data_IF_771298614629
#
_entry.id   IF_771298614629
#
_cell.length_a   1.000
_cell.length_b   1.000
_cell.length_c   1.000
_cell.angle_alpha   90.00
_cell.angle_beta   90.00
_cell.angle_gamma   90.00
#
_symmetry.space_group_name_H-M   'P 1'
#
loop_
_entity.id
_entity.type
_entity.pdbx_description
1 polymer ?
#
# COMPACT_ATOMS: atom_id res chain seq x y z
N UNK A 1 2.24 3.35 -1.40
CA UNK A 1 2.28 2.68 -0.04
C UNK A 1 1.53 1.36 -0.28
N UNK A 2 1.63 0.19 0.31
CA UNK A 2 1.77 -1.10 -0.05
C UNK A 2 1.26 -1.47 0.99
N UNK A 3 0.28 -2.43 1.14
CA UNK A 3 0.06 -3.38 2.52
C UNK A 3 -1.62 -3.60 2.40
N UNK A 4 -2.38 -4.80 2.60
CA UNK A 4 -3.72 -5.43 2.81
C UNK A 4 -4.92 -4.48 3.05
N UNK A 5 -4.16 -3.83 4.60
CA UNK A 5 -4.78 -2.90 5.74
C UNK A 5 -5.05 -1.62 5.51
N UNK A 6 -5.78 -0.93 3.68
CA UNK A 6 -6.03 0.34 3.76
C UNK A 6 -7.49 0.63 4.09
N UNK A 7 -7.50 1.20 5.19
CA UNK A 7 -8.72 1.24 5.29
C UNK A 7 -9.47 3.18 3.98
N UNK A 8 -10.92 2.60 3.77
CA UNK A 8 -11.28 3.71 3.22
C UNK A 8 -11.53 4.84 4.37
N UNK A 9 -11.42 6.13 3.89
CA UNK A 9 -11.24 7.31 4.80
C UNK A 9 -12.65 7.92 5.57
N UNK A 10 -13.76 7.49 4.57
CA UNK A 10 -15.03 7.86 4.25
C UNK A 10 -15.54 6.79 5.92
N UNK A 11 -14.90 5.51 5.67
CA UNK A 11 -15.51 4.08 7.24
C UNK A 11 -15.16 4.66 8.48
N UNK A 12 -14.02 5.16 7.93
CA UNK A 12 -13.08 5.34 9.50
C UNK A 12 -13.57 6.36 10.93
N UNK A 13 -14.86 7.19 10.00
CA UNK A 13 -15.02 8.50 11.00
C UNK A 13 -13.72 9.30 11.65
N UNK A 14 -14.19 10.54 11.51
CA UNK A 14 -12.99 11.61 12.10
C UNK A 14 -11.44 11.44 13.24
N UNK A 15 -12.28 10.36 13.98
CA UNK A 15 -11.87 10.09 15.05
C UNK A 15 -10.51 8.98 15.14
N UNK A 16 -11.06 8.05 14.59
CA UNK A 16 -10.47 6.89 14.01
C UNK A 16 -9.14 7.02 13.02
N UNK A 17 -10.02 8.06 11.83
CA UNK A 17 -9.46 8.30 10.87
C UNK A 17 -7.65 9.35 11.40
N UNK A 18 -8.14 9.97 12.76
CA UNK A 18 -6.90 10.96 13.11
C UNK A 18 -5.83 9.79 13.99
N UNK A 19 -6.45 9.06 14.54
CA UNK A 19 -5.51 7.95 15.21
C UNK A 19 -4.87 7.02 14.12
N UNK A 20 -5.13 6.60 13.56
CA UNK A 20 -4.37 6.00 12.13
C UNK A 20 -4.08 6.46 11.27
N UNK A 21 -3.87 8.17 11.33
CA UNK A 21 -3.09 9.07 10.48
C UNK A 21 -2.15 9.38 11.77
N UNK A 22 -2.05 9.40 13.10
CA UNK A 22 -1.43 9.17 13.87
C UNK A 22 -0.10 8.60 14.34
N UNK A 23 -0.38 7.13 13.89
CA UNK A 23 0.49 6.03 13.73
C UNK A 23 1.11 5.73 12.57
N UNK A 24 0.59 5.93 11.45
CA UNK A 24 1.01 6.25 10.07
C UNK A 24 2.28 7.35 9.92
N UNK A 25 2.01 8.54 10.86
CA UNK A 25 2.92 9.72 10.89
C UNK A 25 3.60 9.30 11.81
N UNK A 26 3.70 8.44 13.32
CA UNK A 26 4.26 7.87 14.15
C UNK A 26 5.94 7.00 13.20
N UNK A 27 5.37 6.27 12.32
CA UNK A 27 5.74 5.17 11.84
C UNK A 27 7.06 5.71 10.62
N UNK A 28 6.48 6.58 10.34
CA UNK A 28 7.34 7.17 9.34
C UNK A 28 8.42 8.14 9.66
N UNK A 29 8.12 8.76 11.49
CA UNK A 29 8.61 9.53 12.16
C UNK A 29 9.95 8.97 12.31
N UNK A 30 9.49 7.53 12.77
CA UNK A 30 10.38 6.75 13.66
C UNK A 30 11.33 6.33 12.27
N UNK A 31 11.29 5.72 11.10
CA UNK A 31 11.74 5.35 10.32
C UNK A 31 12.89 6.81 9.49
N UNK A 32 12.60 7.79 9.80
CA UNK A 32 12.97 8.99 9.60
C UNK A 32 14.22 8.95 10.57
N UNK A 33 13.83 9.10 12.30
CA UNK A 33 14.39 9.38 13.13
C UNK A 33 15.97 8.34 13.44
N UNK A 34 15.65 7.05 13.28
CA UNK A 34 16.62 5.98 13.42
C UNK A 34 17.70 6.05 12.55
N UNK A 35 17.02 5.75 11.09
CA UNK A 35 17.16 5.50 9.92
C UNK A 35 17.58 6.35 8.42
N UNK A 36 17.30 7.68 8.72
CA UNK A 36 17.09 8.69 8.02
C UNK A 36 16.54 9.21 6.83
N UNK A 37 16.66 10.02 6.15
CA UNK A 37 15.02 10.50 4.91
C UNK A 37 14.55 9.11 4.23
N UNK A 38 15.45 8.66 3.98
CA UNK A 38 14.85 7.63 2.88
C UNK A 38 14.30 6.52 3.25
N UNK A 39 14.64 6.10 4.74
CA UNK A 39 13.80 4.98 5.35
C UNK A 39 12.30 5.71 5.88
N UNK A 40 11.83 6.60 5.28
CA UNK A 40 10.23 6.97 5.24
C UNK A 40 9.47 5.60 3.94
N UNK A 41 10.66 5.16 2.42
CA UNK A 41 9.86 4.64 1.88
C UNK A 41 9.70 3.43 2.15
N UNK A 42 9.74 3.27 3.39
CA UNK A 42 9.25 1.55 3.69
C UNK A 42 8.20 1.70 4.08
N UNK A 43 7.72 3.13 4.77
CA UNK A 43 6.60 2.74 5.64
C UNK A 43 5.44 2.24 4.41
N UNK A 44 4.77 0.77 5.38
CA UNK A 44 3.41 -0.05 4.81
C UNK A 44 2.23 -0.08 5.49
N UNK A 45 1.59 -0.61 5.26
CA UNK A 45 -0.03 -0.29 5.76
C UNK A 45 0.10 -1.40 7.17
N UNK A 46 0.37 -2.17 6.89
CA UNK A 46 0.53 -3.82 7.57
C UNK A 46 1.72 -3.39 8.85
N UNK A 47 3.37 -2.74 8.45
CA UNK A 47 3.80 -2.34 9.57
C UNK A 47 3.23 -1.50 10.86
N UNK A 48 2.30 -0.36 10.22
CA UNK A 48 1.16 0.40 11.27
C UNK A 48 0.42 -0.64 12.41
N UNK A 49 0.58 -1.52 11.88
CA UNK A 49 -0.62 -2.59 13.07
C UNK A 49 0.29 -2.68 14.44
N UNK A 50 1.24 -3.50 14.23
CA UNK A 50 2.16 -3.63 15.53
C UNK A 50 2.16 -2.28 16.42
N UNK A 51 2.35 -0.83 15.70
CA UNK A 51 2.21 0.55 16.52
C UNK A 51 0.86 0.25 16.97
N UNK A 52 -0.05 0.25 16.43
CA UNK A 52 -1.81 0.18 16.67
C UNK A 52 -1.85 -1.16 17.98
N UNK A 53 -1.62 -2.29 17.41
CA UNK A 53 -1.68 -3.71 18.35
C UNK A 53 -1.17 -2.70 20.07
N UNK A 54 0.36 -2.23 20.19
CA UNK A 54 1.28 -1.89 21.47
C UNK A 54 0.09 -0.70 22.16
N UNK A 55 -0.47 0.05 21.17
CA UNK A 55 -0.68 0.68 21.84
C UNK A 55 -2.32 0.61 22.36
N UNK A 56 -3.11 -0.28 21.65
CA UNK A 56 -4.11 -0.37 22.05
C UNK A 56 -4.55 -1.39 23.51
N UNK A 57 -3.20 -2.21 23.58
CA UNK A 57 -2.97 -2.93 25.04
C UNK A 57 -2.57 -1.87 25.73
N UNK A 58 -2.09 -1.15 25.80
CA UNK A 58 -1.08 -0.18 26.91
C UNK A 58 -1.94 0.26 27.52
N UNK A 59 -1.79 0.53 29.26
CA UNK A 59 -2.59 1.52 30.26
C UNK A 59 -2.02 2.72 29.59
N UNK A 60 -3.54 3.21 29.35
CA UNK A 60 -3.66 4.85 29.28
C UNK A 60 -2.43 5.97 30.29
N UNK A 61 -2.83 5.54 31.73
CA UNK A 61 -2.60 6.28 32.64
C UNK A 61 -0.88 6.84 32.51
N UNK A 62 0.19 5.82 31.72
CA UNK A 62 1.39 6.81 31.55
C UNK A 62 1.59 7.98 30.56
N UNK A 63 0.97 8.52 30.03
CA UNK A 63 0.67 9.76 29.38
C UNK A 63 2.26 9.60 27.88
N UNK A 64 2.82 8.60 27.85
CA UNK A 64 3.75 9.08 26.63
C UNK A 64 3.33 8.33 25.52
N UNK A 65 2.76 8.14 24.76
CA UNK A 65 2.35 7.68 23.52
C UNK A 65 2.05 8.23 22.16
N UNK A 66 2.19 9.49 22.76
CA UNK A 66 1.82 10.97 21.96
C UNK A 66 2.88 11.95 21.78
N UNK A 67 3.06 12.22 20.90
CA UNK A 67 3.57 13.62 20.65
C UNK A 67 3.28 14.62 19.73
N UNK A 68 3.77 15.81 19.75
CA UNK A 68 3.85 16.72 18.49
C UNK A 68 4.29 16.66 17.67
N UNK A 69 4.17 16.39 16.51
CA UNK A 69 5.34 16.43 15.20
C UNK A 69 5.14 17.60 14.72
N UNK A 70 5.89 17.84 14.10
CA UNK A 70 6.53 19.27 13.93
C UNK A 70 5.75 19.19 12.40
N UNK A 71 6.17 20.50 11.29
CA UNK A 71 5.50 20.55 10.24
C UNK A 71 6.06 19.31 9.12
N UNK A 72 5.09 19.07 8.52
CA UNK A 72 5.26 17.73 7.31
C UNK A 72 4.39 18.52 5.95
N UNK A 73 5.41 18.47 4.77
CA UNK A 73 5.14 18.29 3.71
C UNK A 73 3.37 17.58 3.52
N UNK A 74 3.70 15.89 3.46
CA UNK A 74 2.73 15.09 3.54
C UNK A 74 1.09 15.72 4.39
N UNK A 75 1.36 17.00 5.27
CA UNK A 75 0.24 16.99 5.84
C UNK A 75 0.09 18.92 5.65
N UNK A 76 -0.16 18.96 4.20
CA UNK A 76 0.29 20.65 4.09
C UNK A 76 1.07 22.15 5.27
N UNK A 77 2.18 20.88 5.55
CA UNK A 77 2.66 21.71 6.45
C UNK A 77 2.56 22.13 7.94
N UNK A 78 1.52 21.49 8.08
CA UNK A 78 0.61 21.31 9.48
C UNK A 78 1.17 20.58 10.40
N UNK A 79 1.16 20.95 11.79
CA UNK A 79 1.94 20.22 12.79
C UNK A 79 0.69 18.70 13.23
N UNK A 80 1.08 17.65 13.79
CA UNK A 80 0.20 16.56 14.17
C UNK A 80 0.47 15.79 15.48
N UNK A 81 -0.66 15.56 16.33
CA UNK A 81 -0.15 14.37 16.93
C UNK A 81 0.24 13.29 16.55
N UNK A 82 1.43 12.82 17.14
CA UNK A 82 1.64 11.27 16.18
C UNK A 82 2.22 10.27 17.74
N UNK A 83 1.79 9.14 17.08
CA UNK A 83 2.45 7.79 17.83
C UNK A 83 3.52 8.07 18.04
N UNK A 84 4.29 7.52 19.30
CA UNK A 84 5.78 7.45 19.55
C UNK A 84 6.17 6.22 20.43
N UNK A 85 7.25 5.95 20.74
CA UNK A 85 7.75 4.59 21.69
C UNK A 85 7.98 3.43 20.82
N UNK A 86 7.98 2.50 21.73
CA UNK A 86 9.10 1.18 21.14
C UNK A 86 7.68 0.08 20.56
N UNK A 87 6.67 0.83 20.03
CA UNK A 87 5.51 0.13 18.97
C UNK A 87 5.65 0.96 18.02
N UNK A 88 6.03 2.05 17.62
CA UNK A 88 6.48 2.58 16.40
C UNK A 88 7.97 1.89 16.01
N UNK A 89 8.84 2.29 16.99
CA UNK A 89 9.90 1.47 16.54
C UNK A 89 10.47 0.14 16.30
N UNK A 90 9.27 -0.78 16.79
CA UNK A 90 8.82 -1.90 16.24
C UNK A 90 8.65 -2.32 14.76
N UNK A 91 7.45 -1.48 14.58
CA UNK A 91 6.72 -1.43 12.90
C UNK A 91 8.27 -0.56 12.10
N UNK A 92 8.98 0.28 12.51
CA UNK A 92 10.02 0.73 11.41
C UNK A 92 10.85 -0.47 11.60
N UNK A 93 11.57 -1.22 12.49
CA UNK A 93 12.38 -2.68 12.72
C UNK A 93 11.82 -3.61 11.52
N UNK A 94 10.71 -3.89 11.69
CA UNK A 94 10.08 -4.87 10.71
C UNK A 94 9.68 -4.31 9.39
N UNK A 95 9.62 -3.21 9.17
CA UNK A 95 9.36 -2.39 8.11
C UNK A 95 10.80 -2.57 6.97
N UNK A 96 11.85 -2.31 7.75
CA UNK A 96 13.32 -2.11 6.95
C UNK A 96 13.75 -3.53 6.87
N UNK A 97 13.84 -4.74 7.80
CA UNK A 97 13.90 -5.96 7.74
C UNK A 97 13.28 -6.33 6.30
N UNK A 98 12.04 -6.60 6.34
CA UNK A 98 11.19 -6.74 5.28
C UNK A 98 11.48 -6.18 3.90
N UNK A 99 11.96 -5.05 4.03
CA UNK A 99 12.49 -4.11 2.85
C UNK A 99 13.42 -4.44 2.08
N UNK A 100 14.92 -4.54 3.31
CA UNK A 100 15.67 -4.92 3.09
C UNK A 100 15.46 -6.79 1.96
N UNK A 101 14.71 -7.49 2.51
CA UNK A 101 14.52 -8.70 2.16
C UNK A 101 13.81 -8.56 0.29
N UNK A 102 13.42 -8.11 0.33
CA UNK A 102 12.39 -7.91 -1.05
C UNK A 102 12.80 -7.01 -1.99
N UNK A 103 14.16 -6.28 -1.64
CA UNK A 103 15.46 -5.17 -2.17
C UNK A 103 16.32 -5.85 -2.88
N UNK A 104 16.67 -7.18 -1.82
CA UNK A 104 17.66 -7.99 -1.97
C UNK A 104 17.08 -9.26 -3.16
N UNK A 105 15.47 -9.38 -2.87
CA UNK A 105 14.98 -10.41 -3.47
C UNK A 105 15.09 -10.28 -5.30
N UNK A 106 13.91 -8.67 -5.48
CA UNK A 106 14.50 -8.21 -7.09
C UNK A 106 15.98 -7.75 -7.45
N UNK A 107 16.67 -7.44 -7.10
CA UNK A 107 17.90 -7.80 -6.70
C UNK A 107 18.76 -8.93 -7.94
N UNK A 108 18.18 -10.12 -6.92
CA UNK A 108 18.56 -11.85 -7.38
C UNK A 108 17.63 -11.74 -8.69
N UNK A 109 16.50 -11.31 -8.77
CA UNK A 109 16.30 -11.76 -10.27
C UNK A 109 16.45 -10.93 -11.23
N UNK A 110 16.93 -9.91 -10.65
CA UNK A 110 17.27 -9.25 -11.70
C UNK A 110 16.27 -7.94 -12.46
N UNK A 111 15.17 -7.98 -11.72
CA UNK A 111 14.44 -7.15 -12.41
C UNK A 111 14.20 -5.56 -12.82
N UNK A 112 13.99 -5.46 -14.27
CA UNK A 112 13.92 -4.01 -14.51
C UNK A 112 15.14 -2.86 -14.52
N UNK A 113 15.42 -2.34 -13.81
CA UNK A 113 16.74 -1.41 -14.04
C UNK A 113 17.59 -2.03 -12.95
N UNK A 114 17.36 -2.92 -12.02
CA UNK A 114 18.49 -3.70 -11.48
C UNK A 114 19.08 -4.58 -11.99
N UNK A 115 18.90 -5.02 -13.16
CA UNK A 115 19.62 -5.66 -14.24
C UNK A 115 20.97 -4.83 -14.65
N UNK A 116 20.60 -3.76 -14.07
CA UNK A 116 21.96 -2.73 -14.17
C UNK A 116 23.11 -3.08 -13.07
N UNK A 117 23.98 -3.97 -13.37
CA UNK A 117 25.30 -3.74 -12.42
C UNK A 117 25.41 -2.49 -11.31
N UNK A 118 25.97 -1.09 -11.86
CA UNK A 118 25.56 0.00 -10.86
C UNK A 118 24.04 -0.25 -10.06
N UNK A 119 23.10 -0.20 -10.89
CA UNK A 119 21.89 0.29 -9.52
C UNK A 119 21.85 -1.13 -8.62
N UNK A 120 22.10 -2.48 -9.30
CA UNK A 120 22.01 -3.50 -8.12
C UNK A 120 23.27 -3.28 -7.12
N UNK A 121 24.33 -2.93 -7.20
CA UNK A 121 25.26 -2.62 -6.33
C UNK A 121 24.61 -1.77 -5.23
N UNK A 122 24.19 -0.81 -5.90
CA UNK A 122 23.23 0.79 -4.93
C UNK A 122 22.19 -0.08 -4.20
N UNK A 123 21.30 -0.76 -4.63
CA UNK A 123 20.37 -1.40 -4.22
C UNK A 123 20.78 -2.64 -2.69
N UNK A 124 21.73 -3.19 -3.30
CA UNK A 124 22.11 -3.95 -2.29
C UNK A 124 23.09 -3.38 -1.14
N UNK A 125 23.26 -2.22 -1.45
CA UNK A 125 24.22 -1.46 0.12
C UNK A 125 23.10 -0.87 0.29
N UNK A 126 21.97 -0.73 -0.10
CA UNK A 126 20.77 0.19 0.76
C UNK A 126 19.99 -0.78 1.33
N UNK A 127 19.62 -2.37 0.68
CA UNK A 127 19.24 -3.31 1.42
C UNK A 127 20.10 -3.77 2.84
N UNK A 128 21.24 -4.31 2.53
CA UNK A 128 22.15 -4.64 3.74
C UNK A 128 22.41 -2.87 4.62
N UNK A 129 22.54 -2.13 4.49
CA UNK A 129 21.86 -0.93 5.62
C UNK A 129 21.06 -0.96 6.15
N UNK A 130 19.41 -1.33 5.53
CA UNK A 130 18.03 -1.23 5.94
C UNK A 130 18.09 -2.35 7.36
N UNK A 131 18.88 -3.40 6.45
CA UNK A 131 18.85 -5.16 7.63
C UNK A 131 19.41 -4.74 8.67
N UNK A 132 20.23 -4.12 8.42
CA UNK A 132 21.85 -4.31 9.70
C UNK A 132 20.27 -2.84 10.60
N UNK A 133 20.29 -1.84 9.98
CA UNK A 133 19.60 -0.81 10.86
C UNK A 133 18.04 -1.64 11.54
N UNK A 134 17.44 -2.15 10.58
CA UNK A 134 15.79 -3.20 11.24
C UNK A 134 16.44 -4.11 12.57
N UNK A 135 17.82 -4.93 12.56
CA UNK A 135 18.25 -5.71 13.28
C UNK A 135 18.79 -4.76 14.65
N UNK A 136 19.12 -3.87 14.43
CA UNK A 136 19.87 -2.67 15.38
C UNK A 136 18.52 -2.29 16.33
N UNK A 137 17.07 -1.84 15.80
CA UNK A 137 16.17 -0.89 16.00
C UNK A 137 15.42 -2.55 16.59
N UNK A 138 15.10 -3.62 16.41
CA UNK A 138 15.02 -5.30 16.93
C UNK A 138 15.34 -5.12 17.96
N UNK A 139 16.64 -5.08 18.27
CA UNK A 139 17.24 -5.32 19.06
C UNK A 139 16.95 -4.27 20.44
N UNK A 140 17.38 -3.55 20.20
CA UNK A 140 17.03 -2.38 21.01
C UNK A 140 15.48 -2.03 21.49
N UNK A 141 14.66 -2.51 21.05
CA UNK A 141 13.24 -2.78 21.30
C UNK A 141 12.80 -4.14 22.08
N UNK A 142 13.95 -5.11 22.15
CA UNK A 142 13.86 -6.61 22.87
C UNK A 142 13.52 -7.37 21.63
N UNK A 143 12.97 -7.07 20.36
CA UNK A 143 12.73 -8.07 19.23
C UNK A 143 13.81 -8.41 18.66
N UNK A 144 13.70 -10.10 18.24
CA UNK A 144 14.98 -10.83 17.85
C UNK A 144 14.12 -10.57 16.41
N UNK A 145 14.82 -9.43 15.59
CA UNK A 145 15.04 -9.80 13.93
C UNK A 145 15.64 -10.89 13.18
N UNK A 146 15.88 -12.15 13.64
CA UNK A 146 16.25 -12.91 12.82
C UNK A 146 15.33 -13.84 12.66
N UNK A 147 14.37 -13.99 13.24
CA UNK A 147 12.78 -14.78 12.81
C UNK A 147 12.50 -14.38 11.56
N UNK A 148 12.70 -12.76 11.15
CA UNK A 148 12.12 -12.36 10.27
C UNK A 148 13.18 -12.94 8.84
N UNK A 149 14.31 -12.69 9.18
CA UNK A 149 15.44 -13.45 8.26
C UNK A 149 15.41 -14.34 7.84
N UNK A 150 15.14 -15.36 8.89
CA UNK A 150 15.39 -16.91 8.96
C UNK A 150 13.56 -16.94 8.16
N UNK A 151 13.12 -16.41 8.23
CA UNK A 151 11.69 -16.82 7.01
C UNK A 151 11.64 -16.10 5.87
N UNK A 152 12.26 -15.72 5.54
CA UNK A 152 12.56 -14.64 3.44
C UNK A 152 13.86 -16.15 3.61
N UNK A 153 14.72 -16.38 4.24
CA UNK A 153 15.57 -17.38 3.62
C UNK A 153 15.13 -18.83 3.35
N UNK A 154 14.27 -19.19 4.31
CA UNK A 154 13.16 -20.43 3.89
C UNK A 154 12.55 -20.01 3.13
N UNK A 155 11.76 -19.00 2.72
CA UNK A 155 10.83 -18.79 1.34
C UNK A 155 11.48 -19.53 0.26
N UNK A 156 12.40 -19.18 -0.06
CA UNK A 156 12.99 -19.10 -1.46
C UNK A 156 13.22 -21.01 -1.28
N UNK A 157 13.48 -21.69 -0.61
CA UNK A 157 13.81 -23.00 -0.34
C UNK A 157 12.49 -23.92 -0.55
N UNK A 158 11.34 -23.61 0.47
CA UNK A 158 10.10 -23.55 0.02
C UNK A 158 9.29 -23.59 -1.46
N UNK A 159 9.68 -22.75 -1.74
CA UNK A 159 8.85 -22.14 -3.31
C UNK A 159 9.73 -22.69 -4.54
N UNK A 160 10.88 -23.44 -4.03
CA UNK A 160 11.60 -23.69 -4.86
C UNK A 160 11.29 -25.24 -5.17
N UNK A 161 10.77 -25.64 -4.17
CA UNK A 161 10.12 -26.94 -4.03
C UNK A 161 8.91 -27.29 -3.82
N UNK A 162 7.90 -26.17 -4.21
CA UNK A 162 6.37 -26.06 -4.29
C UNK A 162 6.17 -26.59 -5.77
N UNK A 163 5.10 -27.55 -5.42
CA UNK A 163 4.80 -28.30 -6.98
C UNK A 163 3.40 -28.76 -6.93
N UNK A 164 2.55 -29.37 -7.86
CA UNK A 164 1.34 -29.45 -7.66
C UNK A 164 1.29 -30.75 -6.58
N UNK A 165 -0.08 -30.00 -6.16
CA UNK A 165 -0.69 -30.87 -4.97
C UNK A 165 1.06 -30.66 -3.40
N UNK A 166 1.36 -29.58 -3.52
CA UNK A 166 2.02 -28.95 -2.25
C UNK A 166 0.97 -28.58 -0.90
N UNK A 167 0.64 -28.72 -0.58
CA UNK A 167 -0.43 -27.76 0.81
C UNK A 167 0.10 -26.52 0.60
N UNK A 168 -0.67 -25.70 0.33
CA UNK A 168 -0.44 -23.82 0.05
C UNK A 168 -0.18 -23.67 1.38
N UNK A 169 -0.71 -24.37 2.28
CA UNK A 169 -0.46 -23.50 3.82
C UNK A 169 1.09 -23.92 4.28
N UNK A 170 1.58 -24.54 3.28
CA UNK A 170 3.24 -24.97 3.74
C UNK A 170 3.88 -23.81 3.21
N UNK A 171 3.60 -22.84 2.10
CA UNK A 171 4.46 -21.95 1.38
C UNK A 171 3.94 -20.53 2.09
N UNK A 172 2.81 -20.24 3.17
CA UNK A 172 2.43 -19.46 3.65
C UNK A 172 3.02 -19.11 4.86
N UNK A 173 3.49 -20.38 5.41
CA UNK A 173 3.93 -21.08 7.02
C UNK A 173 5.29 -19.56 7.10
N UNK A 174 6.43 -19.56 6.19
CA UNK A 174 7.37 -18.74 6.88
C UNK A 174 7.12 -17.09 7.09
N UNK A 175 6.22 -16.76 6.12
CA UNK A 175 5.03 -15.28 6.67
C UNK A 175 4.13 -15.87 8.17
N UNK A 176 3.98 -15.94 7.90
CA UNK A 176 2.88 -16.78 9.36
C UNK A 176 3.82 -16.76 10.69
N UNK A 177 5.01 -17.26 10.69
CA UNK A 177 5.68 -17.73 11.49
C UNK A 177 6.37 -15.95 11.93
N UNK A 178 6.77 -15.16 10.62
CA UNK A 178 7.86 -14.18 10.64
C UNK A 178 6.64 -13.23 11.58
N UNK A 179 5.25 -13.32 10.96
CA UNK A 179 3.84 -12.07 11.18
C UNK A 179 3.19 -12.39 12.56
N UNK A 180 3.46 -14.04 13.06
CA UNK A 180 3.38 -14.57 14.72
C UNK A 180 3.80 -13.62 15.80
N UNK A 181 5.70 -13.77 15.36
CA UNK A 181 6.47 -13.18 15.95
C UNK A 181 6.21 -11.81 16.34
N UNK A 182 6.53 -10.96 15.18
CA UNK A 182 6.03 -9.42 15.73
C UNK A 182 4.96 -8.94 16.34
N UNK A 183 3.95 -10.09 15.94
CA UNK A 183 2.10 -9.61 16.49
C UNK A 183 2.51 -10.01 18.27
N UNK A 184 2.61 -11.23 18.48
CA UNK A 184 3.22 -11.55 19.54
C UNK A 184 4.22 -10.42 20.74
N UNK A 185 5.29 -9.81 20.27
CA UNK A 185 6.10 -9.05 20.49
C UNK A 185 5.04 -7.63 20.93
N UNK A 186 4.03 -7.38 20.51
CA UNK A 186 3.48 -6.00 20.80
C UNK A 186 2.91 -6.24 22.55
N UNK A 187 2.80 -7.18 23.08
CA UNK A 187 2.19 -7.53 23.89
C UNK A 187 3.29 -7.53 25.10
N UNK A 188 4.47 -7.62 24.54
CA UNK A 188 5.88 -7.52 25.60
C UNK A 188 6.09 -6.00 25.54
N UNK A 189 5.99 -5.11 24.34
CA UNK A 189 6.07 -3.90 24.47
C UNK A 189 4.57 -3.01 24.94
N UNK A 190 3.67 -3.80 25.19
CA UNK A 190 2.69 -3.45 25.86
C UNK A 190 2.41 -3.58 27.80
N UNK A 191 3.58 -4.43 28.19
CA UNK A 191 3.25 -4.85 29.78
C UNK A 191 2.29 -5.85 29.79
N UNK A 192 2.00 -6.65 28.41
CA UNK A 192 0.86 -7.55 28.65
C UNK A 192 1.10 -8.91 28.23
N UNK A 193 2.09 -9.38 28.77
CA UNK A 193 2.66 -10.65 28.50
C UNK A 193 1.77 -11.74 28.10
N UNK A 194 0.45 -12.27 28.71
CA UNK A 194 -0.45 -12.61 28.87
C UNK A 194 -1.39 -12.88 27.22
N UNK A 195 -0.79 -11.51 26.34
CA UNK A 195 -1.64 -11.39 25.13
C UNK A 195 -0.89 -11.99 24.17
N UNK A 196 0.45 -12.32 24.49
CA UNK A 196 1.44 -12.75 23.35
C UNK A 196 0.55 -14.16 22.44
N UNK A 197 -0.03 -14.73 23.33
CA UNK A 197 -0.30 -16.33 22.49
C UNK A 197 -1.70 -16.05 21.70
N UNK A 198 -2.62 -15.34 22.05
CA UNK A 198 -3.59 -14.65 21.42
C UNK A 198 -3.41 -13.66 19.84
N UNK A 199 -2.34 -12.92 20.18
CA UNK A 199 -1.62 -11.69 19.42
C UNK A 199 -0.70 -12.96 18.23
N UNK A 200 0.49 -13.55 18.84
CA UNK A 200 1.08 -14.66 17.70
C UNK A 200 -0.11 -14.97 17.11
N UNK A 201 -1.25 -16.14 17.08
CA UNK A 201 -2.24 -16.55 16.55
C UNK A 201 -2.77 -15.50 15.29
N UNK A 202 -3.30 -14.33 15.95
CA UNK A 202 -3.52 -13.54 14.85
C UNK A 202 -2.48 -12.93 13.86
N UNK A 203 -1.59 -12.46 14.29
CA UNK A 203 -0.33 -12.64 13.24
C UNK A 203 -0.32 -13.86 12.65
N UNK A 204 -0.52 -15.02 12.56
CA UNK A 204 -0.20 -15.86 11.85
C UNK A 204 -1.36 -16.25 10.99
N UNK A 205 -2.15 -15.97 11.63
CA UNK A 205 -3.18 -15.73 10.42
C UNK A 205 -3.70 -14.51 9.69
N UNK A 206 -2.79 -13.29 10.40
CA UNK A 206 -2.73 -12.01 9.51
C UNK A 206 -1.31 -12.36 8.01
N UNK A 207 -0.60 -13.17 8.39
CA UNK A 207 0.39 -13.33 7.20
C UNK A 207 -0.02 -14.66 6.51
N UNK A 208 -0.73 -15.27 6.96
CA UNK A 208 -1.44 -16.26 5.78
C UNK A 208 -1.98 -15.39 4.96
N UNK A 209 -3.18 -14.68 5.36
CA UNK A 209 -4.06 -13.29 4.56
C UNK A 209 -2.89 -12.62 3.47
N UNK A 210 -1.71 -11.95 4.32
CA UNK A 210 -0.78 -11.29 4.00
C UNK A 210 -0.67 -12.60 1.97
N UNK A 211 -0.13 -13.08 2.25
CA UNK A 211 0.24 -14.19 1.23
C UNK A 211 -0.13 -14.84 0.08
N UNK A 212 -1.75 -14.91 0.81
CA UNK A 212 -3.07 -15.67 -0.01
C UNK A 212 -3.98 -14.50 -0.89
N UNK A 213 -3.54 -13.06 -0.20
CA UNK A 213 -4.16 -12.28 -1.27
C UNK A 213 -3.01 -11.81 -2.17
N UNK A 214 -2.39 -11.48 -1.77
CA UNK A 214 -1.05 -11.27 -3.15
C UNK A 214 -1.04 -11.62 -4.25
N UNK A 215 -0.91 -13.35 -3.74
CA UNK A 215 -1.13 -14.50 -4.73
C UNK A 215 -2.27 -14.43 -5.23
N UNK A 216 -3.66 -14.16 -4.86
CA UNK A 216 -4.59 -13.83 -5.73
C UNK A 216 -4.62 -12.26 -6.90
N UNK A 217 -4.02 -11.22 -6.09
CA UNK A 217 -4.62 -10.30 -6.78
C UNK A 217 -3.07 -10.30 -7.62
N UNK A 218 -1.87 -11.14 -8.12
CA UNK A 218 -1.01 -11.12 -8.97
C UNK A 218 -1.09 -12.26 -9.84
N UNK A 219 -1.96 -12.91 -9.67
CA UNK A 219 -2.10 -14.05 -10.09
C UNK A 219 -2.24 -14.12 -11.97
N UNK A 220 -2.98 -12.82 -12.19
CA UNK A 220 -3.52 -12.86 -13.90
C UNK A 220 -1.54 -12.21 -14.54
N UNK A 221 -1.07 -11.03 -13.40
CA UNK A 221 0.15 -10.46 -13.78
C UNK A 221 1.44 -11.85 -13.81
N UNK A 222 1.07 -12.57 -13.05
CA UNK A 222 2.32 -13.81 -13.35
C UNK A 222 1.96 -14.47 -14.20
N UNK A 223 1.02 -14.91 -14.63
CA UNK A 223 0.60 -15.79 -15.56
C UNK A 223 1.03 -15.34 -17.00
N UNK A 224 0.74 -13.73 -17.16
CA UNK A 224 0.79 -12.97 -18.02
C UNK A 224 2.23 -13.08 -18.59
N UNK A 225 3.85 -12.67 -17.34
CA UNK A 225 4.61 -12.60 -17.50
C UNK A 225 5.47 -13.68 -17.16
N UNK A 226 4.91 -15.40 -16.87
CA UNK A 226 5.83 -16.20 -16.67
C UNK A 226 6.21 -16.58 -15.30
N UNK A 227 5.72 -15.51 -14.73
CA UNK A 227 6.15 -15.35 -13.25
C UNK A 227 6.23 -16.75 -12.47
N UNK A 228 6.18 -16.49 -11.02
CA UNK A 228 6.03 -18.07 -10.03
C UNK A 228 4.99 -17.55 -9.21
N UNK A 229 3.55 -18.47 -9.25
CA UNK A 229 2.74 -17.58 -8.73
C UNK A 229 2.27 -19.15 -7.19
N UNK A 230 1.96 -18.79 -6.36
CA UNK A 230 2.07 -19.98 -5.43
C UNK A 230 0.39 -21.00 -5.69
N UNK A 231 0.00 -19.99 -6.48
CA UNK A 231 -1.47 -20.89 -6.17
C UNK A 231 -1.38 -21.63 -7.61
N UNK A 232 -0.87 -21.64 -8.69
CA UNK A 232 -0.75 -21.75 -9.55
C UNK A 232 0.46 -23.06 -9.94
N UNK A 233 1.64 -22.69 -8.78
CA UNK A 233 2.22 -23.41 -8.71
C UNK A 233 1.93 -25.01 -8.07
N UNK A 234 1.00 -24.94 -7.19
CA UNK A 234 0.18 -25.57 -5.98
C UNK A 234 -0.36 -26.35 -6.47
N UNK A 235 -1.29 -25.74 -7.79
CA UNK A 235 -2.76 -26.22 -7.99
C UNK A 235 -3.72 -25.85 -7.27
N UNK A 236 -3.51 -25.05 -6.30
CA UNK A 236 -4.60 -24.72 -5.66
C UNK A 236 -6.18 -23.73 -6.24
N UNK A 237 -6.69 -24.74 -6.27
CA UNK A 237 -7.95 -23.12 -6.96
C UNK A 237 -8.49 -22.30 -6.05
N UNK A 238 -8.75 -21.40 -6.97
CA UNK A 238 -9.49 -20.37 -6.12
C UNK A 238 -10.68 -20.25 -4.93
N UNK A 239 -11.28 -21.18 -4.70
CA UNK A 239 -12.01 -21.33 -4.00
C UNK A 239 -11.54 -21.71 -2.69
N UNK A 240 -10.78 -22.70 -2.71
CA UNK A 240 -10.10 -23.46 -1.34
C UNK A 240 -8.99 -22.15 -0.88
N UNK A 241 -8.39 -21.16 -1.65
CA UNK A 241 -7.52 -19.85 -1.44
C UNK A 241 -8.41 -18.94 -0.94
N UNK A 242 -10.05 -19.00 -1.39
CA UNK A 242 -11.06 -18.13 -0.61
C UNK A 242 -11.51 -18.65 0.82
N UNK A 243 -11.65 -20.39 0.95
CA UNK A 243 -11.97 -20.68 2.17
C UNK A 243 -11.06 -20.59 2.71
N UNK A 244 -9.76 -20.65 2.94
CA UNK A 244 -8.65 -20.53 3.77
C UNK A 244 -8.15 -19.01 4.19
N UNK A 245 -8.66 -17.92 3.24
CA UNK A 245 -8.71 -16.85 3.80
C UNK A 245 -9.82 -16.62 4.65
N UNK A 246 -11.44 -17.30 4.78
CA UNK A 246 -11.97 -16.76 5.46
C UNK A 246 -12.07 -17.22 6.64
N UNK A 247 -11.15 -18.45 6.89
CA UNK A 247 -10.89 -19.32 8.21
C UNK A 247 -10.03 -18.05 8.80
N UNK A 248 -8.88 -18.12 8.16
CA UNK A 248 -8.20 -16.90 8.97
C UNK A 248 -8.57 -15.39 9.05
N UNK A 249 -9.48 -15.09 8.80
CA UNK A 249 -10.70 -13.54 9.07
C UNK A 249 -11.29 -13.81 10.31
N UNK A 250 -11.71 -15.57 10.03
CA UNK A 250 -12.31 -15.81 11.72
C UNK A 250 -11.84 -15.87 12.50
N UNK A 251 -10.16 -16.49 12.65
CA UNK A 251 -9.46 -16.85 13.49
C UNK A 251 -8.98 -15.95 14.48
N UNK A 252 -8.28 -14.54 13.33
CA UNK A 252 -8.40 -13.01 13.96
C UNK A 252 -9.06 -12.68 14.95
N UNK A 253 -10.58 -12.87 14.41
CA UNK A 253 -11.81 -11.86 14.86
C UNK A 253 -11.52 -13.25 16.68
N UNK A 254 -11.67 -13.97 16.62
CA UNK A 254 -11.04 -15.57 17.77
C UNK A 254 -10.26 -14.86 19.15
N UNK A 255 -8.83 -14.69 18.03
CA UNK A 255 -7.90 -14.61 18.83
C UNK A 255 -7.68 -12.64 19.54
N UNK A 256 -8.58 -11.87 18.52
CA UNK A 256 -8.92 -10.54 19.16
C UNK A 256 -9.67 -10.15 20.52
N UNK A 257 -10.74 -11.33 20.39
CA UNK A 257 -11.69 -11.61 21.30
C UNK A 257 -10.82 -11.63 22.74
N UNK A 258 -9.88 -12.68 22.91
CA UNK A 258 -8.70 -13.33 24.18
C UNK A 258 -8.06 -12.00 24.26
N UNK A 259 -7.98 -11.16 23.18
CA UNK A 259 -6.91 -10.76 23.58
C UNK A 259 -7.50 -9.57 24.58
N UNK A 260 -6.43 -8.52 25.71
CA UNK A 260 -7.03 -7.94 26.73
C UNK A 260 -6.57 -6.46 26.22
N UNK A 261 -7.42 -5.30 26.21
CA UNK A 261 -7.25 -4.18 25.92
C UNK A 261 -7.27 -3.08 26.60
N UNK A 262 -6.45 -2.21 26.96
CA UNK A 262 -6.80 -0.69 27.39
C UNK A 262 -6.61 -1.28 29.38
N UNK A 263 -7.07 -0.73 30.19
CA UNK A 263 -6.77 -1.00 31.66
C UNK A 263 -7.87 -1.88 32.31
N UNK A 264 -8.58 -2.43 31.62
CA UNK A 264 -9.19 -3.91 32.07
C UNK A 264 -10.31 -3.63 33.04
N UNK A 265 -11.05 -2.60 33.36
CA UNK A 265 -12.29 -2.91 33.97
C UNK A 265 -13.62 -2.91 33.90
N UNK A 266 -13.38 -4.07 32.40
CA UNK A 266 -14.98 -4.49 32.44
C UNK A 266 -15.48 -5.31 31.13
N UNK A 267 -15.66 -6.52 31.20
CA UNK A 267 -16.00 -7.72 30.27
C UNK A 267 -17.03 -7.39 29.19
N UNK A 268 -17.86 -6.50 29.94
CA UNK A 268 -19.03 -6.25 29.10
C UNK A 268 -19.30 -5.19 28.11
N UNK A 269 -18.09 -4.17 28.63
CA UNK A 269 -18.15 -3.19 27.04
C UNK A 269 -17.01 -3.27 26.61
N UNK A 270 -16.84 -2.73 25.10
CA UNK A 270 -16.25 -3.33 24.24
C UNK A 270 -15.00 -1.37 24.48
N UNK A 271 -13.82 -1.79 25.29
CA UNK A 271 -13.38 -1.01 25.27
C UNK A 271 -12.58 -0.20 24.27
N UNK A 272 -13.12 1.23 24.23
CA UNK A 272 -12.31 2.17 23.08
C UNK A 272 -11.07 1.82 22.89
N UNK A 273 -10.71 1.15 23.06
CA UNK A 273 -8.93 1.34 23.19
C UNK A 273 -8.11 0.21 22.36
N UNK A 274 -9.10 -0.71 21.75
CA UNK A 274 -8.92 -1.30 21.23
C UNK A 274 -9.58 -1.66 19.42
N UNK A 275 -10.43 -0.21 19.52
CA UNK A 275 -11.58 0.15 18.76
C UNK A 275 -10.94 0.14 17.22
N UNK A 276 -10.04 1.33 16.86
CA UNK A 276 -8.90 1.10 15.58
C UNK A 276 -8.27 -0.42 15.38
N UNK A 277 -7.76 -1.19 16.13
CA UNK A 277 -7.25 -2.95 15.93
C UNK A 277 -8.32 -3.22 15.65
N UNK A 278 -9.18 -3.54 16.22
CA UNK A 278 -10.56 -4.50 15.61
C UNK A 278 -11.26 -3.41 14.58
N UNK A 279 -11.20 -2.48 13.85
CA UNK A 279 -11.53 -1.97 12.96
C UNK A 279 -10.54 -2.27 11.58
N UNK A 280 -9.28 -2.38 12.03
CA UNK A 280 -8.35 -2.90 10.66
C UNK A 280 -8.45 -4.15 10.49
N UNK A 281 -8.09 -5.11 11.68
CA UNK A 281 -7.89 -6.32 11.73
C UNK A 281 -9.30 -7.57 11.65
N UNK A 282 -10.74 -6.95 11.72
CA UNK A 282 -11.82 -7.76 12.29
C UNK A 282 -12.11 -6.80 10.92
N UNK A 283 -12.80 -5.86 10.03
CA UNK A 283 -13.28 -5.50 9.19
C UNK A 283 -12.81 -5.22 8.02
N UNK A 284 -11.14 -4.14 8.08
CA UNK A 284 -10.86 -4.13 6.55
C UNK A 284 -9.97 -5.14 5.88
N UNK A 285 -9.59 -5.89 6.88
CA UNK A 285 -9.04 -7.57 6.55
C UNK A 285 -10.38 -8.23 5.73
N UNK A 286 -11.65 -7.96 6.24
CA UNK A 286 -12.70 -8.68 5.81
C UNK A 286 -12.92 -7.80 3.98
N UNK A 287 -12.94 -6.82 4.32
CA UNK A 287 -13.02 -5.93 2.46
C UNK A 287 -12.15 -6.27 1.88
N UNK A 288 -10.78 -6.58 2.78
CA UNK A 288 -9.31 -6.64 1.53
C UNK A 288 -9.84 -8.06 0.72
N UNK A 289 -10.25 -9.01 1.64
CA UNK A 289 -10.62 -10.59 0.99
C UNK A 289 -11.59 -10.43 0.05
N UNK A 290 -12.60 -9.74 0.04
CA UNK A 290 -13.70 -9.31 -0.39
C UNK A 290 -13.34 -8.99 -1.92
N UNK A 291 -12.48 -8.01 -2.03
CA UNK A 291 -11.95 -7.08 -2.97
C UNK A 291 -10.81 -7.87 -3.65
N UNK A 292 -10.15 -8.64 -3.23
CA UNK A 292 -9.30 -9.34 -3.75
C UNK A 292 -9.76 -10.74 -4.74
N UNK A 293 -10.91 -11.32 -4.19
CA UNK A 293 -11.67 -11.99 -4.59
C UNK A 293 -13.05 -11.67 -5.74
N UNK A 294 -12.88 -10.07 -5.91
CA UNK A 294 -13.89 -9.83 -7.06
C UNK A 294 -15.45 -10.30 -6.08
N UNK A 295 -15.75 -10.14 -5.23
CA UNK A 295 -16.86 -10.50 -4.50
C UNK A 295 -17.83 -8.65 -4.06
N UNK A 296 -17.04 -7.84 -4.18
CA UNK A 296 -17.73 -6.85 -3.83
C UNK A 296 -17.26 -5.51 -4.80
N UNK A 297 -18.50 -5.19 -5.84
CA UNK A 297 -17.80 -4.19 -6.94
C UNK A 297 -18.55 -3.16 -5.67
N UNK A 298 -18.01 -1.82 -5.59
CA UNK A 298 -18.32 -0.80 -4.47
C UNK A 298 -19.41 -0.52 -5.71
N UNK A 299 -20.21 -0.07 -4.95
CA UNK A 299 -22.26 -0.06 -5.42
C UNK A 299 -22.62 1.32 -5.92
N UNK A 300 -21.76 1.50 -7.04
CA UNK A 300 -22.16 2.16 -7.47
C UNK A 300 -23.09 1.93 -9.12
N UNK A 301 -23.41 0.72 -9.12
CA UNK A 301 -23.73 0.13 -10.12
C UNK A 301 -25.67 -0.79 -9.75
N UNK A 302 -26.43 0.24 -9.94
CA UNK A 302 -27.89 0.21 -9.31
C UNK A 302 -28.54 1.02 -10.60
N UNK A 303 -29.44 0.57 -11.34
CA UNK A 303 -30.58 1.28 -12.26
C UNK A 303 -29.67 1.40 -13.94
N UNK A 304 -29.92 0.65 -14.67
CA UNK A 304 -31.50 0.17 -15.10
C UNK A 304 -30.92 -1.55 -15.82
N UNK A 305 -31.87 -2.50 -15.36
CA UNK A 305 -31.98 -3.62 -16.43
C UNK A 305 -32.65 -3.49 -17.65
N UNK A 306 -31.76 -4.19 -18.54
CA UNK A 306 -32.38 -4.39 -20.18
C UNK A 306 -31.78 -5.85 -20.53
N UNK A 307 -32.84 -6.47 -20.68
CA UNK A 307 -32.95 -8.31 -20.81
C UNK A 307 -32.27 -8.39 -22.34
N UNK A 308 -31.46 -9.14 -22.74
CA UNK A 308 -30.70 -9.67 -23.64
C UNK A 308 -32.00 -9.98 -25.01
N UNK A 309 -31.29 -9.73 -26.16
CA UNK A 309 -30.39 -10.86 -27.13
C UNK A 309 -30.04 -10.48 -28.28
N UNK A 310 -29.23 -11.18 -28.60
CA UNK A 310 -28.12 -10.88 -29.94
C UNK A 310 -28.35 -10.73 -31.13
N UNK A 311 -27.37 -10.09 -32.36
CA UNK A 311 -26.86 -10.29 -33.40
C UNK A 311 -26.21 -9.51 -34.48
N UNK A 312 -25.35 -9.93 -34.99
CA UNK A 312 -24.78 -9.63 -36.20
C UNK A 312 -23.67 -8.35 -36.13
N UNK A 313 -22.21 -8.23 -36.34
CA UNK A 313 -21.35 -8.53 -37.57
C UNK A 313 -21.31 -7.59 -38.58
N UNK A 314 -20.39 -6.73 -39.48
CA UNK A 314 -20.01 -6.16 -40.41
C UNK A 314 -20.13 -5.14 -40.27
N UNK A 315 -20.03 -4.02 -40.55
CA UNK A 315 -19.16 -3.46 -41.51
C UNK A 315 -18.88 -2.22 -41.98
N UNK A 316 -17.96 -1.06 -42.78
CA UNK A 316 -17.95 0.69 -42.53
C UNK A 316 -18.63 0.84 -43.90
N UNK A 317 -19.41 2.38 -43.74
CA UNK A 317 -20.07 3.02 -44.98
C UNK A 317 -18.81 3.48 -45.74
N UNK A 318 -18.91 3.32 -47.13
CA UNK A 318 -18.41 4.04 -48.42
C UNK A 318 -18.83 4.93 -48.75
N UNK A 319 -18.38 6.22 -49.11
CA UNK A 319 -18.88 7.20 -50.61
C UNK A 319 -19.89 7.82 -50.63
N UNK A 320 -19.60 8.77 -51.83
CA UNK A 320 -19.44 9.14 -53.11
C UNK A 320 -18.09 9.81 -53.44
N UNK A 321 -17.97 9.51 -54.34
CA UNK A 321 -16.51 10.21 -55.14
C UNK A 321 -17.06 11.63 -55.89
N UNK A 322 -16.39 12.33 -56.13
CA UNK A 322 -15.57 13.20 -57.42
C UNK A 322 -14.05 14.02 -57.29
N UNK A 323 -13.26 13.69 -58.43
CA UNK A 323 -12.07 14.02 -58.50
C UNK A 323 -11.50 15.62 -58.90
N UNK A 324 -10.65 16.21 -58.27
CA UNK A 324 -10.23 17.50 -59.61
C UNK A 324 -9.01 18.19 -58.38
N UNK A 325 -7.75 18.75 -59.36
CA UNK A 325 -6.15 19.31 -59.19
C UNK A 325 -6.42 20.08 -58.70
N UNK A 326 -4.97 20.70 -59.15
CA UNK A 326 -4.52 21.90 -58.20
C UNK A 326 -4.21 23.41 -58.10
N UNK A 327 -3.56 24.14 -57.21
CA UNK A 327 -2.64 25.38 -57.35
C UNK A 327 -3.33 26.23 -56.51
N UNK A 328 -2.21 27.04 -55.82
CA UNK A 328 -1.95 29.02 -55.86
C UNK A 328 -3.11 29.36 -54.11
N UNK A 329 -2.79 30.30 -53.70
CA UNK A 329 -2.11 31.12 -53.35
C UNK A 329 -2.01 31.58 -51.60
N UNK A 330 -0.42 31.80 -51.69
CA UNK A 330 0.21 32.23 -50.21
C UNK A 330 -0.65 33.85 -49.62
N UNK A 331 -0.66 33.83 -48.51
CA UNK A 331 -1.05 35.14 -47.89
C UNK A 331 0.16 35.94 -46.81
N UNK A 332 0.71 36.49 -47.14
CA UNK A 332 1.76 37.73 -46.88
C UNK A 332 1.48 38.69 -45.60
N UNK A 333 0.62 37.88 -44.79
CA UNK A 333 0.92 38.96 -43.09
C UNK A 333 0.39 37.61 -42.11
N UNK A 334 1.52 37.51 -41.52
CA UNK A 334 0.94 36.73 -40.06
C UNK A 334 2.62 36.80 -39.45
N UNK A 335 2.66 37.61 -38.49
CA UNK A 335 3.94 37.65 -37.19
C UNK A 335 3.99 36.79 -36.45
N UNK A 336 5.27 35.88 -36.33
CA UNK A 336 5.26 34.94 -35.54
C UNK A 336 5.07 35.25 -33.67
N UNK A 337 4.05 34.74 -33.40
CA UNK A 337 4.23 35.01 -31.72
C UNK A 337 5.78 34.75 -31.04
N UNK A 338 6.16 35.37 -29.75
CA UNK A 338 7.31 34.95 -29.32
C UNK A 338 7.31 33.40 -28.67
N UNK A 339 8.55 32.70 -29.17
CA UNK A 339 8.44 31.09 -28.07
C UNK A 339 8.92 31.76 -26.88
N UNK A 340 8.02 30.90 -25.80
CA UNK A 340 9.10 30.96 -24.84
C UNK A 340 9.89 30.00 -24.45
N UNK A 341 11.22 31.05 -23.54
CA UNK A 341 11.65 29.64 -23.54
C UNK A 341 11.89 28.75 -22.75
N UNK A 342 12.56 27.84 -23.07
CA UNK A 342 12.84 25.99 -22.26
C UNK A 342 13.12 26.09 -21.37
N UNK A 343 12.62 25.32 -19.82
CA UNK A 343 13.16 24.85 -19.30
C UNK A 343 13.98 23.60 -19.39
N UNK A 344 15.37 24.19 -18.64
CA UNK A 344 16.33 22.71 -18.73
C UNK A 344 16.04 21.57 -18.30
N UNK A 345 16.12 20.16 -18.10
CA UNK A 345 15.99 19.16 -17.75
C UNK A 345 15.60 18.89 -16.22
N UNK A 346 16.53 19.46 -15.64
CA UNK A 346 16.18 19.64 -13.73
C UNK A 346 15.28 20.75 -13.21
N UNK A 347 15.26 21.78 -13.81
CA UNK A 347 14.54 22.93 -13.83
C UNK A 347 13.12 22.61 -13.60
N UNK A 348 12.99 21.50 -15.14
CA UNK A 348 11.43 21.28 -15.40
C UNK A 348 11.24 19.88 -14.88
N UNK A 349 11.77 19.00 -14.39
CA UNK A 349 11.93 17.93 -13.15
C UNK A 349 11.19 18.78 -12.27
N UNK A 350 11.67 19.99 -11.51
CA UNK A 350 11.87 20.48 -10.22
C UNK A 350 9.94 20.91 -10.45
N UNK A 351 9.77 21.69 -11.52
CA UNK A 351 8.53 22.79 -11.85
C UNK A 351 7.55 21.62 -11.78
N UNK A 352 7.78 19.97 -12.47
CA UNK A 352 6.73 18.90 -12.83
C UNK A 352 6.25 18.67 -11.10
N UNK A 353 7.34 18.41 -10.05
CA UNK A 353 6.95 18.01 -8.88
C UNK A 353 5.97 18.97 -8.46
N UNK A 354 6.92 20.54 -8.46
CA UNK A 354 5.85 21.19 -7.33
C UNK A 354 4.39 21.25 -8.33
N UNK A 355 3.95 21.16 -9.55
CA UNK A 355 2.49 21.46 -10.32
C UNK A 355 1.65 19.91 -9.83
N UNK A 356 2.53 18.84 -9.51
CA UNK A 356 1.72 17.99 -9.18
C UNK A 356 1.53 17.65 -7.77
N UNK A 357 2.38 18.13 -7.03
CA UNK A 357 2.39 18.24 -5.58
C UNK A 357 1.22 19.47 -5.34
N UNK A 358 0.67 20.37 -6.03
CA UNK A 358 0.05 21.23 -5.98
C UNK A 358 -1.57 21.22 -6.38
N UNK A 359 -1.20 20.15 -6.95
CA UNK A 359 -2.56 19.33 -7.78
C UNK A 359 -3.36 20.34 -9.24
N UNK A 360 -2.16 21.19 -9.84
CA UNK A 360 -2.17 22.44 -10.69
C UNK A 360 -2.71 21.45 -11.70
N UNK A 361 -1.88 20.33 -12.02
CA UNK A 361 -2.35 19.54 -13.32
C UNK A 361 -3.77 19.00 -13.29
N UNK A 362 -4.06 18.66 -12.77
CA UNK A 362 -5.55 18.28 -12.11
C UNK A 362 -6.66 19.58 -12.10
N UNK A 363 -6.42 20.29 -11.07
CA UNK A 363 -7.63 21.21 -10.80
C UNK A 363 -7.37 22.63 -11.38
N UNK A 364 -6.39 23.17 -11.82
CA UNK A 364 -6.31 24.21 -12.62
C UNK A 364 -6.62 24.25 -14.26
N UNK A 365 -7.58 25.51 -14.78
CA UNK A 365 -8.10 25.41 -16.17
C UNK A 365 -7.05 25.48 -16.82
N UNK A 366 -5.93 25.94 -16.61
CA UNK A 366 -4.65 26.20 -17.39
C UNK A 366 -3.50 26.01 -16.60
N UNK A 367 -2.35 25.24 -16.94
CA UNK A 367 -1.27 25.83 -16.48
C UNK A 367 0.46 25.50 -17.27
N UNK A 368 1.09 25.98 -16.33
CA UNK A 368 2.27 26.37 -17.52
C UNK A 368 3.19 25.10 -17.45
N UNK A 369 3.45 24.66 -18.84
CA UNK A 369 4.01 23.07 -19.01
C UNK A 369 5.70 22.74 -18.34
N UNK A 370 5.85 22.05 -17.68
CA UNK A 370 7.27 22.16 -16.84
C UNK A 370 8.52 22.60 -17.53
N UNK A 371 8.45 22.05 -18.68
CA UNK A 371 9.97 21.82 -19.77
C UNK A 371 9.70 22.99 -20.97
N UNK A 372 8.30 23.29 -21.26
CA UNK A 372 8.12 23.88 -22.89
C UNK A 372 7.63 25.50 -22.41
N UNK A 373 7.13 25.46 -20.81
CA UNK A 373 6.76 26.80 -20.43
C UNK A 373 5.51 27.23 -21.27
N UNK A 374 4.37 27.01 -22.47
CA UNK A 374 3.51 26.15 -23.06
C UNK A 374 2.80 25.96 -21.96
N UNK A 375 1.49 27.45 -22.28
CA UNK A 375 0.04 26.89 -21.56
C UNK A 375 -0.51 25.64 -21.95
N UNK A 376 -1.11 24.69 -21.13
CA UNK A 376 -1.53 23.34 -21.40
C UNK A 376 -2.84 23.88 -20.36
N UNK A 377 -4.23 22.88 -21.16
CA UNK A 377 -5.36 22.78 -20.59
C UNK A 377 -5.35 21.75 -18.84
N UNK A 378 -5.78 21.75 -17.81
CA UNK A 378 -5.27 20.84 -17.02
C UNK A 378 -7.02 20.01 -17.44
N UNK A 379 -6.74 18.40 -16.96
CA UNK A 379 -7.53 17.74 -17.17
C UNK A 379 -9.04 17.67 -16.65
N UNK A 380 -9.77 19.13 -16.02
CA UNK A 380 -11.03 19.76 -15.80
C UNK A 380 -11.77 19.14 -16.84
N UNK A 381 -11.38 19.94 -18.29
CA UNK A 381 -12.01 20.58 -19.25
C UNK A 381 -12.24 19.17 -19.94
N UNK A 382 -11.35 18.38 -20.21
CA UNK A 382 -11.91 17.08 -20.83
C UNK A 382 -12.03 16.00 -20.24
N UNK A 383 -12.68 15.97 -19.15
CA UNK A 383 -13.63 14.53 -18.88
C UNK A 383 -15.17 14.41 -19.20
N UNK A 384 -15.44 14.07 -20.46
CA UNK A 384 -16.69 13.45 -21.00
C UNK A 384 -16.35 11.63 -20.60
N UNK A 385 -16.90 11.47 -19.32
CA UNK A 385 -16.55 10.05 -18.83
C UNK A 385 -16.91 9.02 -19.47
N UNK A 386 -16.50 8.48 -20.60
CA UNK A 386 -16.32 7.09 -21.13
C UNK A 386 -14.71 6.29 -21.50
N UNK A 387 -13.98 6.76 -21.19
CA UNK A 387 -12.64 5.64 -21.61
C UNK A 387 -11.69 6.06 -20.18
N UNK A 388 -12.35 4.98 -19.20
CA UNK A 388 -11.22 5.36 -18.17
C UNK A 388 -10.55 3.61 -18.27
N UNK A 389 -9.64 2.51 -19.58
CA UNK A 389 -9.35 1.78 -19.67
C UNK A 389 -7.98 1.62 -20.17
N UNK A 390 -7.36 3.11 -20.31
CA UNK A 390 -5.89 3.16 -20.96
C UNK A 390 -5.38 4.25 -19.86
N UNK A 391 -5.30 4.28 -18.88
CA UNK A 391 -4.47 5.63 -17.94
C UNK A 391 -4.27 5.42 -16.68
N UNK A 392 -2.56 3.90 -16.42
CA UNK A 392 -2.23 4.06 -15.12
C UNK A 392 -1.71 5.41 -14.36
N UNK A 393 -1.74 6.46 -14.81
CA UNK A 393 -1.82 7.97 -13.91
C UNK A 393 -2.60 8.40 -12.99
N UNK A 394 -3.28 7.92 -12.72
CA UNK A 394 -4.62 7.86 -11.21
C UNK A 394 -4.64 7.68 -9.96
N UNK A 395 -3.48 7.11 -9.76
CA UNK A 395 -2.96 6.60 -8.67
C UNK A 395 -2.81 8.04 -7.65
N UNK A 396 -2.76 9.18 -8.05
CA UNK A 396 -2.24 10.37 -7.16
C UNK A 396 -4.09 10.84 -6.67
N UNK A 397 -5.06 10.47 -6.99
CA UNK A 397 -6.93 11.61 -6.77
C UNK A 397 -7.08 10.66 -5.82
N UNK A 398 -6.55 10.63 -4.20
CA UNK A 398 -7.08 10.69 -3.35
C UNK A 398 -7.11 12.10 -2.80
N UNK A 399 -8.60 12.81 -2.57
CA UNK A 399 -9.17 14.12 -2.47
C UNK A 399 -9.62 15.32 -2.65
N UNK A 400 -11.66 14.53 -3.15
CA UNK A 400 -12.76 15.72 -3.38
C UNK A 400 -12.71 15.83 -1.67
N UNK A 401 -12.12 16.87 -0.98
CA UNK A 401 -12.33 17.91 -0.31
C UNK A 401 -11.77 18.93 -0.61
N UNK A 402 -12.18 19.85 -1.21
CA UNK A 402 -11.60 21.05 -1.42
C UNK A 402 -12.11 21.82 -2.47
N UNK A 403 -13.40 21.50 -2.60
CA UNK A 403 -14.64 22.68 -3.01
C UNK A 403 -15.49 23.17 -1.95
N UNK A 404 -14.98 24.32 -1.05
CA UNK A 404 -16.49 25.25 -0.67
C UNK A 404 -16.25 26.14 -2.18
N UNK A 405 -17.39 25.89 -2.81
CA UNK A 405 -18.09 26.97 -3.44
C UNK A 405 -19.81 27.26 -3.36
#
# INVERSE_FOLDING_TARGET
MFGMVRPCSHRLGESLKAQWMAHLCGLCLALRGDHGQFARIVTNYDGLLLSVLTEAQADRAGGGWRRTAGPCPLRGMRTASVAQGEGARLAAAVSLVLASAKVRDHVADGDGLLARGPVALAARRVAGSWGRAGARTGSAVGFDAAVLVDAVERQFGIESLAGPGTPILTVTEPTETATAAAFAHTAILAGRPGNAAPLAEAGRLFGRLAHLLDAVEDKETDAASGAWNPLTATGTPLTEARRLADDALHGIRLALRETVWGSGVSPERHSTDGKLAHLLLAHELGRSVDRAFGTQSCGHGAGYGHVAEPQGAFGPPRTPYLPGDPRHDGNPYGGEPPRPDRRGFWAGCAVAIGLCCTCKVCCADEFEGPWSGRRREGCRSSCDCSCCDACECCECCECLSCCDC
#
